data_IF_789685809324
#
_entry.id   IF_789685809324
#
_cell.length_a   1.000
_cell.length_b   1.000
_cell.length_c   1.000
_cell.angle_alpha   90.00
_cell.angle_beta   90.00
_cell.angle_gamma   90.00
#
_symmetry.space_group_name_H-M   'P 1'
#
loop_
_entity.id
_entity.type
_entity.pdbx_description
1 polymer ?
#
# COMPACT_ATOMS: atom_id res chain seq x y z
N UNK A 1 -6.39 74.54 -20.90
CA UNK A 1 -5.92 75.22 -20.00
C UNK A 1 -4.38 74.65 -20.36
N UNK A 2 -3.35 75.28 -19.76
CA UNK A 2 -2.05 75.29 -19.46
C UNK A 2 -1.82 74.78 -17.90
N UNK A 3 -0.57 74.49 -17.75
CA UNK A 3 -0.43 73.70 -16.21
C UNK A 3 -0.73 74.56 -15.47
N UNK A 4 -0.20 75.45 -15.57
CA UNK A 4 -0.17 76.80 -14.81
C UNK A 4 -1.39 77.88 -14.49
N UNK A 5 -2.02 77.88 -15.72
CA UNK A 5 -3.74 78.08 -16.08
C UNK A 5 -4.41 77.25 -15.08
N UNK A 6 -4.42 76.22 -14.49
CA UNK A 6 -4.96 75.34 -14.17
C UNK A 6 -4.68 74.86 -12.85
N UNK A 7 -3.65 75.10 -12.08
CA UNK A 7 -3.46 75.17 -10.52
C UNK A 7 -3.36 77.13 -10.05
N UNK A 8 -3.74 77.65 -11.20
CA UNK A 8 -4.19 78.81 -10.53
C UNK A 8 -5.90 78.78 -10.68
N UNK A 9 -6.93 78.12 -10.35
CA UNK A 9 -7.80 78.57 -10.14
C UNK A 9 -7.87 77.84 -8.57
N UNK A 10 -8.40 79.02 -8.41
CA UNK A 10 -9.04 79.25 -6.58
C UNK A 10 -9.98 78.42 -5.90
N UNK A 11 -9.90 77.61 -5.50
CA UNK A 11 -11.15 76.68 -4.92
C UNK A 11 -11.94 76.02 -5.75
N UNK A 12 -11.18 74.88 -6.29
CA UNK A 12 -11.76 74.33 -7.98
C UNK A 12 -13.08 73.25 -7.01
N UNK A 13 -14.44 73.46 -7.51
CA UNK A 13 -15.25 72.73 -7.01
C UNK A 13 -14.86 70.86 -7.26
N UNK A 14 -15.35 70.27 -6.27
CA UNK A 14 -14.87 68.44 -6.77
C UNK A 14 -15.66 67.93 -7.62
N UNK A 15 -14.68 67.25 -8.51
CA UNK A 15 -15.09 66.85 -9.57
C UNK A 15 -14.82 67.89 -10.94
N UNK A 16 -14.51 69.09 -11.16
CA UNK A 16 -13.90 69.88 -12.16
C UNK A 16 -13.02 69.27 -13.29
N UNK A 17 -13.62 69.04 -14.10
CA UNK A 17 -12.21 67.97 -15.14
C UNK A 17 -11.95 69.56 -15.69
N UNK A 18 -10.85 69.24 -16.31
CA UNK A 18 -10.17 70.16 -17.25
C UNK A 18 -8.91 69.66 -17.98
N UNK A 19 -8.54 70.09 -19.50
CA UNK A 19 -7.69 69.31 -19.79
C UNK A 19 -6.68 70.30 -20.01
N UNK A 20 -5.46 69.77 -19.75
CA UNK A 20 -4.16 70.11 -19.56
C UNK A 20 -3.21 69.94 -20.75
N UNK A 21 -2.98 71.61 -21.69
CA UNK A 21 -2.45 71.30 -22.67
C UNK A 21 -1.09 71.01 -22.73
N UNK A 22 -0.25 71.26 -21.23
CA UNK A 22 1.54 71.08 -21.45
C UNK A 22 1.60 69.85 -21.20
N UNK A 23 0.35 68.98 -20.56
CA UNK A 23 0.64 67.66 -20.05
C UNK A 23 0.09 66.65 -21.21
N UNK A 24 -1.30 67.03 -21.98
CA UNK A 24 -1.97 66.28 -23.10
C UNK A 24 -2.82 65.11 -22.51
N UNK A 25 -3.06 65.82 -21.20
CA UNK A 25 -3.85 65.09 -20.23
C UNK A 25 -5.53 65.65 -19.74
N UNK A 26 -6.42 64.91 -18.91
CA UNK A 26 -7.70 65.23 -18.25
C UNK A 26 -7.09 65.33 -16.85
N UNK A 27 -7.14 66.14 -16.26
CA UNK A 27 -7.62 66.38 -14.60
C UNK A 27 -8.55 66.46 -14.06
N UNK A 28 -8.84 65.97 -13.12
CA UNK A 28 -10.29 65.88 -12.13
C UNK A 28 -9.52 66.35 -11.06
N UNK A 29 -10.49 67.60 -10.28
CA UNK A 29 -9.97 67.58 -8.88
C UNK A 29 -10.78 67.35 -7.97
N UNK A 30 -10.42 66.35 -6.53
CA UNK A 30 -10.78 65.33 -6.24
C UNK A 30 -11.03 66.08 -4.65
N UNK A 31 -10.84 67.82 -4.59
CA UNK A 31 -11.08 68.16 -3.37
C UNK A 31 -10.45 68.83 -2.63
N UNK A 32 -9.22 67.84 -2.68
CA UNK A 32 -7.67 67.99 -1.98
C UNK A 32 -6.42 68.39 -3.13
N UNK A 33 -7.10 67.78 -4.24
CA UNK A 33 -5.39 68.21 -5.29
C UNK A 33 -6.50 67.56 -6.64
N UNK A 34 -5.47 67.89 -7.72
CA UNK A 34 -5.70 67.61 -9.16
C UNK A 34 -5.21 66.07 -8.81
N UNK A 35 -6.15 65.23 -9.35
CA UNK A 35 -5.34 63.78 -10.34
C UNK A 35 -5.60 63.92 -11.74
N UNK A 36 -4.96 63.33 -12.24
CA UNK A 36 -5.29 63.08 -13.96
C UNK A 36 -5.84 61.49 -13.98
N UNK A 37 -6.72 61.63 -14.84
CA UNK A 37 -7.90 60.60 -14.65
C UNK A 37 -7.02 59.61 -16.00
N UNK A 38 -6.81 59.97 -17.18
CA UNK A 38 -6.16 58.72 -17.85
C UNK A 38 -4.36 59.11 -18.35
N UNK A 39 -3.66 59.23 -17.53
CA UNK A 39 -2.32 59.11 -18.17
C UNK A 39 -2.41 58.03 -19.34
N UNK A 40 -2.12 58.02 -20.46
CA UNK A 40 -1.71 56.85 -21.58
C UNK A 40 -0.81 56.01 -21.45
N UNK A 41 0.26 56.45 -20.77
CA UNK A 41 1.18 55.09 -20.45
C UNK A 41 0.82 54.08 -19.40
N UNK A 42 -0.34 54.38 -18.85
CA UNK A 42 -0.90 52.81 -17.97
C UNK A 42 -1.88 52.49 -17.96
N UNK A 43 -2.65 53.20 -18.67
CA UNK A 43 -4.32 52.41 -19.12
C UNK A 43 -4.08 53.03 -20.55
N UNK A 44 -3.86 52.07 -21.47
CA UNK A 44 -4.32 52.11 -23.10
C UNK A 44 -5.20 50.88 -23.45
N UNK A 45 -6.06 51.09 -24.33
CA UNK A 45 -6.32 49.71 -25.00
C UNK A 45 -5.70 49.92 -26.45
N UNK A 46 -4.59 48.85 -26.20
CA UNK A 46 -3.34 48.85 -27.09
C UNK A 46 -3.63 48.43 -28.65
N UNK A 47 -4.74 48.43 -29.05
CA UNK A 47 -5.14 47.83 -30.46
C UNK A 47 -6.69 47.77 -31.11
N UNK A 48 -6.78 47.53 -31.82
CA UNK A 48 -8.38 47.28 -32.61
C UNK A 48 -8.70 45.82 -32.14
N UNK A 49 -9.61 45.58 -32.20
CA UNK A 49 -10.05 44.14 -31.58
C UNK A 49 -9.40 43.45 -30.53
N UNK A 50 -8.67 43.90 -29.01
CA UNK A 50 -8.44 43.77 -27.76
C UNK A 50 -9.04 44.26 -26.89
N UNK A 51 -9.68 44.00 -25.97
CA UNK A 51 -10.27 44.86 -24.38
C UNK A 51 -8.97 44.46 -23.81
N UNK A 52 -8.00 45.06 -23.55
CA UNK A 52 -7.06 44.75 -22.41
C UNK A 52 -6.69 45.64 -21.98
N UNK A 53 -6.26 46.16 -20.99
CA UNK A 53 -5.49 47.15 -19.82
C UNK A 53 -4.34 46.19 -20.07
N UNK A 54 -2.91 47.31 -20.08
CA UNK A 54 -1.82 46.91 -20.02
C UNK A 54 -1.07 48.16 -19.55
N UNK A 55 -0.18 47.95 -18.65
CA UNK A 55 0.64 48.75 -17.79
C UNK A 55 2.01 47.98 -17.88
N UNK A 56 3.18 48.96 -18.59
CA UNK A 56 4.39 47.74 -18.98
C UNK A 56 5.29 49.10 -17.89
N UNK A 57 5.26 49.55 -17.07
CA UNK A 57 6.04 50.89 -16.75
C UNK A 57 6.00 50.89 -14.98
N UNK A 58 4.63 50.29 -14.56
CA UNK A 58 4.74 49.68 -13.12
C UNK A 58 3.95 49.02 -12.71
N UNK A 59 3.71 48.90 -11.25
CA UNK A 59 2.36 47.35 -10.82
C UNK A 59 1.30 48.23 -11.18
N UNK A 60 0.63 47.38 -10.93
CA UNK A 60 -1.35 47.41 -10.69
C UNK A 60 -1.59 46.96 -9.10
N UNK A 61 -1.87 47.58 -8.77
CA UNK A 61 -2.60 47.39 -7.66
C UNK A 61 -4.17 47.48 -7.01
N UNK A 62 -4.94 46.49 -6.90
CA UNK A 62 -6.55 46.19 -6.57
C UNK A 62 -6.52 46.03 -5.17
N UNK A 63 -7.04 47.20 -4.53
CA UNK A 63 -7.23 47.02 -3.24
C UNK A 63 -6.01 47.28 -2.25
N UNK A 64 -5.07 47.36 -2.96
CA UNK A 64 -3.33 47.70 -2.25
C UNK A 64 -3.16 49.55 -2.52
N UNK A 65 -2.27 50.01 -1.85
CA UNK A 65 -1.80 51.27 -2.13
C UNK A 65 -0.42 50.95 -2.56
N UNK A 66 -0.07 49.99 -2.11
CA UNK A 66 1.72 49.67 -1.91
C UNK A 66 1.58 48.15 -2.73
N UNK A 67 1.58 48.50 -3.96
CA UNK A 67 1.70 47.02 -4.33
C UNK A 67 3.50 46.17 -4.36
N UNK A 68 3.22 44.97 -4.01
CA UNK A 68 4.63 44.48 -3.85
C UNK A 68 5.37 43.55 -4.97
N UNK A 69 3.85 43.50 -6.44
CA UNK A 69 4.59 42.47 -7.33
C UNK A 69 3.82 43.84 -8.87
N UNK A 70 3.96 43.07 -10.13
CA UNK A 70 3.30 43.53 -11.32
C UNK A 70 1.58 43.72 -10.87
N UNK A 71 1.88 42.56 -10.62
CA UNK A 71 -0.19 42.57 -9.88
C UNK A 71 -0.25 42.53 -8.97
N UNK A 72 -0.76 43.11 -7.42
CA UNK A 72 -0.98 42.83 -6.54
C UNK A 72 -2.58 43.06 -6.40
N UNK A 73 -2.78 41.97 -5.68
CA UNK A 73 -4.24 41.70 -5.30
C UNK A 73 -4.87 42.06 -3.71
N UNK A 74 -4.95 42.71 -2.78
CA UNK A 74 -5.45 42.46 -1.80
C UNK A 74 -6.91 42.24 -1.71
N UNK A 75 -6.93 40.76 -2.16
CA UNK A 75 -8.25 39.73 -2.16
C UNK A 75 -8.39 38.53 -3.14
N UNK A 76 -9.75 38.29 -3.49
CA UNK A 76 -9.73 37.13 -3.87
C UNK A 76 -9.80 37.83 -5.50
N UNK A 77 -8.95 36.58 -6.45
CA UNK A 77 -9.07 36.65 -7.74
C UNK A 77 -9.81 35.33 -8.61
N UNK A 78 -11.04 36.15 -9.50
CA UNK A 78 -11.55 34.91 -10.05
C UNK A 78 -11.42 34.83 -11.14
N UNK A 79 -10.60 34.24 -11.83
CA UNK A 79 -10.73 33.30 -13.23
C UNK A 79 -11.47 32.55 -13.87
N UNK A 80 -12.14 32.85 -15.16
CA UNK A 80 -13.03 32.02 -15.21
C UNK A 80 -12.68 30.79 -16.18
N UNK A 81 -11.00 30.74 -16.60
CA UNK A 81 -10.64 29.81 -17.39
C UNK A 81 -9.08 29.56 -16.57
N UNK A 82 -7.96 29.43 -17.40
CA UNK A 82 -6.86 29.22 -17.27
C UNK A 82 -6.05 30.16 -16.49
N UNK A 83 -5.82 29.81 -15.46
CA UNK A 83 -4.36 30.83 -15.16
C UNK A 83 -3.21 29.95 -15.87
N UNK A 84 -2.58 30.99 -16.81
CA UNK A 84 -0.83 30.48 -17.71
C UNK A 84 0.00 31.29 -17.79
N UNK A 85 0.86 30.82 -16.68
CA UNK A 85 2.27 31.41 -15.90
C UNK A 85 3.25 30.77 -16.73
N UNK A 86 4.29 31.30 -17.56
CA UNK A 86 5.45 30.98 -17.88
C UNK A 86 6.35 29.98 -17.11
N UNK A 87 6.64 30.92 -16.17
CA UNK A 87 7.05 29.95 -14.75
C UNK A 87 6.73 29.01 -13.72
N UNK A 88 6.47 29.57 -12.39
CA UNK A 88 6.07 28.87 -11.33
C UNK A 88 4.44 29.52 -10.72
N UNK A 89 3.67 28.83 -10.80
CA UNK A 89 2.79 30.28 -9.82
C UNK A 89 2.99 28.70 -8.35
N UNK A 90 2.85 29.90 -7.31
CA UNK A 90 3.38 29.58 -5.84
C UNK A 90 2.19 29.83 -5.22
N UNK A 91 1.37 28.90 -4.75
CA UNK A 91 0.67 29.54 -3.73
C UNK A 91 0.67 28.84 -1.95
N UNK A 92 1.00 29.87 -1.28
CA UNK A 92 0.84 29.77 0.23
C UNK A 92 -0.02 28.77 0.72
N UNK A 93 -1.18 28.89 0.27
CA UNK A 93 -2.35 28.00 0.68
C UNK A 93 -2.64 26.99 0.43
N UNK A 94 -3.73 26.53 -0.49
CA UNK A 94 -4.55 24.89 -0.12
C UNK A 94 -4.22 24.98 -1.90
N UNK A 95 -4.03 24.30 -2.84
CA UNK A 95 -4.24 24.41 -4.18
C UNK A 95 -5.55 22.95 -4.30
N UNK A 96 -6.71 23.10 -4.39
CA UNK A 96 -7.97 22.35 -4.68
C UNK A 96 -8.55 22.65 -6.08
N UNK A 97 -8.87 21.41 -6.81
CA UNK A 97 -9.54 21.41 -7.76
C UNK A 97 -10.38 19.56 -7.58
N UNK A 98 -10.89 19.56 -8.96
CA UNK A 98 -11.20 17.99 -8.97
C UNK A 98 -10.12 17.18 -9.84
N UNK A 99 -8.80 17.54 -9.77
CA UNK A 99 -7.52 17.27 -10.30
C UNK A 99 -6.59 17.92 -10.04
N UNK A 100 -5.43 17.78 -10.03
CA UNK A 100 -4.30 18.15 -10.27
C UNK A 100 -3.53 17.04 -10.99
N UNK A 101 -3.15 18.04 -11.94
CA UNK A 101 -2.31 17.14 -13.43
C UNK A 101 -0.87 17.67 -13.56
N UNK A 102 -0.04 17.29 -13.08
CA UNK A 102 1.58 17.68 -13.27
C UNK A 102 2.06 16.77 -14.31
N UNK A 103 2.94 17.08 -15.81
CA UNK A 103 3.49 16.27 -16.29
C UNK A 103 4.88 16.41 -16.33
N UNK A 104 4.85 16.32 -14.53
CA UNK A 104 6.60 16.24 -13.87
C UNK A 104 6.48 15.56 -12.79
N UNK A 105 6.79 15.64 -11.36
CA UNK A 105 6.50 15.08 -10.26
C UNK A 105 5.51 16.12 -9.43
N UNK A 106 5.06 15.41 -8.61
CA UNK A 106 3.98 16.10 -7.79
C UNK A 106 5.08 15.97 -6.32
N UNK A 107 5.59 16.81 -6.13
CA UNK A 107 6.34 17.12 -4.69
C UNK A 107 5.76 17.44 -3.57
N UNK A 108 6.14 16.69 -2.44
CA UNK A 108 4.69 16.87 -1.04
C UNK A 108 5.96 17.44 -0.46
N UNK A 109 6.30 18.43 0.89
CA UNK A 109 7.19 18.75 1.84
C UNK A 109 7.21 17.40 2.72
N UNK A 110 6.03 17.27 3.26
CA UNK A 110 5.02 16.50 4.30
C UNK A 110 4.45 15.52 3.98
N UNK A 111 3.20 14.63 4.78
CA UNK A 111 2.39 13.82 4.43
C UNK A 111 1.70 14.16 3.28
N UNK A 112 1.68 13.31 1.88
CA UNK A 112 0.69 13.46 1.17
C UNK A 112 -0.01 12.08 1.40
N UNK A 113 -1.48 12.46 1.22
CA UNK A 113 -2.63 11.62 1.34
C UNK A 113 -3.46 11.54 0.32
N UNK A 114 -3.44 10.01 -0.18
CA UNK A 114 -4.48 9.59 -1.16
C UNK A 114 -5.81 8.73 -0.31
N UNK A 115 -7.08 9.42 -0.70
CA UNK A 115 -8.23 9.08 0.22
C UNK A 115 -8.66 7.79 -0.61
N UNK A 116 -8.53 7.84 -1.65
CA UNK A 116 -9.30 6.69 -2.74
C UNK A 116 -8.26 5.67 -2.91
N UNK A 117 -7.88 5.18 -4.16
CA UNK A 117 -6.61 4.70 -5.02
C UNK A 117 -5.74 4.87 -5.61
N UNK A 118 -4.35 4.42 -5.05
CA UNK A 118 -3.46 5.47 -5.60
C UNK A 118 -2.71 4.29 -7.17
N UNK A 119 -3.10 4.85 -8.38
CA UNK A 119 -2.58 4.01 -9.61
C UNK A 119 -1.41 4.50 -10.10
N UNK A 120 -0.49 3.20 -10.15
CA UNK A 120 1.04 3.83 -10.73
C UNK A 120 0.93 2.92 -12.30
N UNK A 121 1.79 3.75 -13.47
CA UNK A 121 1.88 2.89 -14.42
C UNK A 121 2.99 1.99 -14.60
N UNK A 122 3.91 2.25 -13.96
CA UNK A 122 5.60 1.65 -13.68
C UNK A 122 5.72 0.92 -12.58
N UNK A 123 5.90 2.02 -11.46
CA UNK A 123 6.28 1.10 -10.08
C UNK A 123 6.03 2.51 -9.21
N UNK A 124 6.02 2.04 -7.95
CA UNK A 124 5.81 2.60 -7.09
C UNK A 124 6.99 2.55 -5.86
N UNK A 125 8.18 3.57 -5.60
CA UNK A 125 9.53 3.28 -5.02
C UNK A 125 9.21 4.24 -4.18
N UNK A 126 9.52 3.41 -2.81
CA UNK A 126 10.10 3.89 -1.37
C UNK A 126 11.38 3.80 -1.08
N UNK A 127 12.14 5.20 -1.10
CA UNK A 127 13.14 5.07 -0.31
C UNK A 127 13.11 5.57 0.89
N UNK A 128 13.45 4.70 1.79
CA UNK A 128 13.46 5.31 3.17
C UNK A 128 13.99 3.93 4.15
N UNK A 129 15.25 4.47 5.12
CA UNK A 129 16.21 3.65 6.03
C UNK A 129 15.01 2.44 6.34
N UNK A 130 14.02 2.82 6.86
CA UNK A 130 13.16 2.24 7.57
C UNK A 130 11.58 2.33 7.09
N UNK A 131 11.51 1.86 5.66
CA UNK A 131 10.33 2.27 5.20
C UNK A 131 9.07 1.13 5.62
N UNK A 132 7.94 1.43 5.61
CA UNK A 132 6.53 0.56 5.70
C UNK A 132 5.72 1.09 5.03
N UNK A 133 4.86 -0.11 4.25
CA UNK A 133 3.53 0.09 3.27
C UNK A 133 2.94 -0.27 4.37
N UNK A 134 2.03 0.35 5.67
CA UNK A 134 1.53 0.09 6.76
C UNK A 134 -0.07 0.03 6.09
N UNK A 135 -1.08 -1.09 6.05
CA UNK A 135 -2.47 -1.35 5.94
C UNK A 135 -2.95 -1.14 7.38
N UNK A 136 -4.03 0.06 7.52
CA UNK A 136 -4.58 0.34 8.22
C UNK A 136 -6.19 0.09 7.70
N UNK A 137 -7.19 -0.11 9.19
CA UNK A 137 -8.27 0.14 8.92
C UNK A 137 -9.16 0.72 10.22
N UNK A 138 -9.86 1.60 10.25
CA UNK A 138 -10.28 2.75 10.79
C UNK A 138 -9.31 3.45 11.73
N UNK A 139 -8.06 3.52 11.40
CA UNK A 139 -6.89 4.00 12.10
C UNK A 139 -6.14 3.77 12.93
N UNK A 140 -6.75 1.95 12.68
CA UNK A 140 -5.65 0.79 13.15
C UNK A 140 -4.72 0.43 12.98
N UNK A 141 -3.63 0.08 13.01
CA UNK A 141 -2.90 -0.73 11.69
C UNK A 141 -3.26 -2.33 12.09
N UNK A 142 -3.20 -2.99 11.06
CA UNK A 142 -3.14 -4.52 10.99
C UNK A 142 -2.11 -5.43 10.23
N UNK A 143 -1.42 -4.90 9.50
CA UNK A 143 -0.52 -5.57 8.84
C UNK A 143 0.76 -4.06 7.72
N UNK A 144 1.66 -4.88 7.33
CA UNK A 144 3.03 -4.20 7.29
C UNK A 144 3.13 -4.80 6.03
N UNK A 145 4.33 -4.30 5.34
CA UNK A 145 5.47 -4.59 4.78
C UNK A 145 6.78 -3.37 4.66
N UNK A 146 8.00 -4.23 5.53
CA UNK A 146 8.62 -3.24 6.31
C UNK A 146 10.03 -3.55 5.63
N UNK A 147 10.74 -2.46 5.54
CA UNK A 147 12.45 -2.52 5.73
C UNK A 147 12.78 -2.69 7.20
N UNK A 148 13.81 -3.73 7.64
CA UNK A 148 14.15 -3.90 8.68
C UNK A 148 15.44 -3.95 8.50
N UNK A 149 16.76 -3.36 8.42
CA UNK A 149 18.45 -3.65 8.12
C UNK A 149 18.29 -4.17 7.29
N UNK A 150 18.88 -5.02 6.54
CA UNK A 150 18.80 -5.98 5.04
C UNK A 150 17.68 -6.25 4.74
N UNK A 151 16.89 -6.63 6.23
CA UNK A 151 15.73 -8.07 5.64
C UNK A 151 14.40 -6.90 5.10
N UNK A 152 13.46 -7.66 4.40
CA UNK A 152 12.40 -7.28 4.21
C UNK A 152 11.24 -7.91 4.81
N UNK A 153 10.38 -7.35 5.66
CA UNK A 153 9.36 -7.88 6.53
C UNK A 153 8.19 -8.11 6.12
N UNK A 154 7.25 -8.96 6.39
CA UNK A 154 5.73 -8.57 5.32
C UNK A 154 4.59 -9.42 7.11
N UNK A 155 3.92 -9.06 7.71
CA UNK A 155 3.42 -9.45 9.03
C UNK A 155 2.28 -8.36 9.20
N UNK A 156 1.64 -8.77 10.17
CA UNK A 156 0.60 -8.56 10.67
C UNK A 156 0.84 -7.52 12.46
N UNK A 157 0.52 -6.50 12.67
CA UNK A 157 1.17 -5.46 13.94
C UNK A 157 0.42 -6.51 15.11
N UNK A 158 1.51 -5.98 16.19
CA UNK A 158 0.97 -6.41 17.50
C UNK A 158 -0.46 -6.04 17.19
N UNK A 159 -1.47 -6.67 18.72
CA UNK A 159 -2.54 -5.99 18.91
C UNK A 159 -3.09 -6.65 17.82
N UNK A 160 -2.86 -7.35 16.58
CA UNK A 160 -3.98 -8.04 15.60
C UNK A 160 -3.92 -9.46 16.42
N UNK A 161 -5.31 -9.42 15.89
CA UNK A 161 -5.97 -11.11 16.47
C UNK A 161 -6.36 -11.79 15.17
N UNK A 162 -6.18 -11.60 13.66
CA UNK A 162 -6.20 -11.93 12.30
C UNK A 162 -5.11 -12.59 12.02
N UNK A 163 -5.08 -13.08 10.88
CA UNK A 163 -4.04 -14.23 10.53
C UNK A 163 -3.38 -13.25 9.30
N UNK A 164 -2.07 -13.75 8.90
CA UNK A 164 -1.50 -13.19 7.53
C UNK A 164 -1.72 -14.29 6.43
N UNK A 165 -2.28 -14.03 5.34
CA UNK A 165 -3.36 -14.58 4.46
C UNK A 165 -2.77 -14.60 3.26
N UNK A 166 -2.36 -15.65 2.43
CA UNK A 166 -2.09 -15.34 1.07
C UNK A 166 -3.26 -16.42 -0.26
N UNK A 167 -3.94 -15.88 -0.59
CA UNK A 167 -5.52 -16.06 -1.26
C UNK A 167 -5.45 -16.20 -2.51
N UNK A 168 -5.90 -17.02 -3.26
CA UNK A 168 -5.77 -17.46 -4.47
C UNK A 168 -7.20 -17.48 -5.30
N UNK A 169 -8.42 -17.42 -5.96
CA UNK A 169 -8.91 -17.52 -6.66
C UNK A 169 -10.39 -17.36 -5.48
N UNK A 170 -10.35 -16.36 -4.03
CA UNK A 170 -11.32 -16.73 -3.58
C UNK A 170 -10.98 -16.98 -2.27
N UNK A 171 -10.36 -18.25 -2.19
CA UNK A 171 -9.74 -19.59 -1.62
C UNK A 171 -7.85 -19.27 -0.45
N UNK A 172 -8.43 -19.48 0.31
CA UNK A 172 -6.84 -19.06 1.46
C UNK A 172 -6.36 -19.95 1.10
N UNK A 173 -5.19 -19.87 0.79
CA UNK A 173 -3.70 -20.94 0.53
C UNK A 173 -2.98 -21.08 1.37
N UNK A 174 -2.04 -20.22 2.30
CA UNK A 174 -1.53 -20.18 3.02
C UNK A 174 -1.55 -19.08 4.34
N UNK A 175 -2.42 -19.66 5.69
CA UNK A 175 -2.61 -18.90 6.72
C UNK A 175 -1.47 -18.82 7.67
N UNK A 176 -0.74 -17.58 7.92
CA UNK A 176 -0.11 -18.06 9.54
C UNK A 176 -0.99 -17.23 10.57
N UNK A 177 -1.10 -17.77 11.52
CA UNK A 177 -1.98 -17.69 12.72
C UNK A 177 -0.82 -16.42 13.91
N UNK A 178 -1.30 -15.81 14.34
CA UNK A 178 -0.11 -15.15 15.69
C UNK A 178 0.43 -15.89 16.26
N UNK A 179 0.47 -17.32 16.59
CA UNK A 179 1.16 -17.90 17.43
C UNK A 179 2.36 -18.54 16.39
N UNK A 180 2.15 -17.89 14.89
CA UNK A 180 3.50 -18.29 14.23
C UNK A 180 3.12 -19.55 13.65
N UNK A 181 1.81 -20.71 13.76
CA UNK A 181 1.74 -21.46 12.99
C UNK A 181 0.85 -21.48 11.63
N UNK A 182 1.78 -21.81 11.07
CA UNK A 182 1.48 -21.93 9.09
C UNK A 182 0.55 -22.93 8.84
N UNK A 183 -0.52 -23.26 7.64
CA UNK A 183 -1.67 -23.92 7.35
C UNK A 183 -1.46 -23.53 6.06
N UNK A 184 -1.78 -25.05 5.11
CA UNK A 184 -1.59 -25.00 3.78
C UNK A 184 -2.64 -25.84 3.28
N UNK A 185 -3.57 -24.58 2.40
CA UNK A 185 -4.51 -25.74 1.51
C UNK A 185 -4.37 -26.31 0.66
N UNK A 186 -3.40 -27.52 0.62
CA UNK A 186 -3.09 -27.74 -0.72
C UNK A 186 -1.44 -29.24 0.07
N UNK A 187 -0.41 -29.16 -1.02
CA UNK A 187 0.58 -29.89 -0.84
C UNK A 187 1.51 -29.28 -0.84
N UNK A 188 2.68 -29.02 -0.02
CA UNK A 188 4.17 -28.32 -0.17
C UNK A 188 4.62 -30.02 -1.41
N UNK A 189 5.23 -29.57 -2.20
CA UNK A 189 5.79 -30.20 -3.77
C UNK A 189 6.84 -29.75 -4.27
N UNK A 190 8.07 -30.24 -4.16
CA UNK A 190 9.31 -30.04 -4.98
C UNK A 190 8.93 -30.83 -6.84
N UNK A 191 8.34 -29.90 -7.01
CA UNK A 191 7.85 -30.31 -8.73
C UNK A 191 9.13 -30.74 -9.73
N UNK A 192 9.94 -30.59 -9.42
CA UNK A 192 11.27 -30.66 -10.02
C UNK A 192 11.79 -32.04 -9.78
N UNK A 193 12.16 -32.49 -8.20
CA UNK A 193 12.10 -33.93 -7.77
C UNK A 193 10.93 -34.62 -7.26
N UNK A 194 10.09 -34.32 -6.57
CA UNK A 194 8.82 -35.23 -6.38
C UNK A 194 7.70 -35.05 -7.04
N UNK A 195 7.38 -34.75 -7.86
CA UNK A 195 6.41 -34.80 -9.26
C UNK A 195 5.17 -34.22 -8.25
N UNK A 196 3.92 -34.92 -8.03
CA UNK A 196 2.96 -34.48 -7.26
C UNK A 196 2.93 -35.22 -5.77
N UNK A 197 3.67 -35.57 -5.17
CA UNK A 197 3.95 -36.23 -3.90
C UNK A 197 4.48 -35.23 -2.60
N UNK A 198 3.49 -34.89 -2.09
CA UNK A 198 3.94 -34.20 -0.58
C UNK A 198 4.72 -34.52 0.18
N UNK A 199 5.20 -33.80 0.67
CA UNK A 199 6.92 -33.65 1.19
C UNK A 199 6.41 -33.53 3.30
N UNK A 200 4.95 -33.66 3.22
CA UNK A 200 4.58 -33.64 4.48
C UNK A 200 4.07 -35.03 4.66
N UNK A 201 4.33 -35.25 6.06
CA UNK A 201 4.05 -36.71 6.42
C UNK A 201 1.96 -36.70 6.34
N UNK A 202 1.35 -37.54 6.31
CA UNK A 202 0.18 -37.58 6.25
C UNK A 202 -0.42 -37.96 7.62
N UNK A 203 0.06 -38.92 8.28
CA UNK A 203 0.61 -39.64 9.87
C UNK A 203 1.38 -39.82 10.25
N UNK A 204 1.57 -39.84 11.49
CA UNK A 204 2.36 -40.66 11.95
C UNK A 204 2.68 -40.51 13.79
N UNK A 205 3.04 -42.07 14.16
CA UNK A 205 3.03 -42.17 15.48
C UNK A 205 4.41 -42.65 15.92
N UNK A 206 4.25 -42.87 17.74
CA UNK A 206 4.91 -44.15 18.18
C UNK A 206 4.12 -44.88 18.98
N UNK A 207 3.63 -46.01 19.13
CA UNK A 207 2.95 -46.93 19.20
C UNK A 207 3.74 -47.80 20.23
N UNK A 208 3.00 -48.26 21.03
CA UNK A 208 3.54 -49.38 22.12
C UNK A 208 2.98 -50.62 22.10
N UNK A 209 4.03 -51.29 22.19
CA UNK A 209 3.71 -53.20 22.25
C UNK A 209 1.92 -53.54 21.99
N UNK A 210 1.44 -53.01 23.24
CA UNK A 210 -0.10 -53.10 23.37
C UNK A 210 -1.25 -52.35 22.48
N UNK A 211 -0.46 -51.74 21.88
CA UNK A 211 -1.20 -51.27 20.62
C UNK A 211 -1.33 -49.60 20.92
N UNK A 212 -1.77 -49.14 21.84
CA UNK A 212 -1.71 -47.87 22.86
C UNK A 212 -0.88 -46.75 21.98
N UNK A 213 -1.03 -45.61 21.56
CA UNK A 213 -0.52 -44.47 20.97
C UNK A 213 0.16 -43.69 22.29
N UNK A 214 1.51 -43.68 21.96
CA UNK A 214 2.17 -42.73 22.75
C UNK A 214 2.26 -41.31 22.40
N UNK A 215 2.93 -41.07 21.23
CA UNK A 215 2.73 -39.81 20.21
C UNK A 215 2.27 -40.02 19.11
N UNK A 216 2.16 -38.95 18.25
CA UNK A 216 2.40 -38.78 16.79
C UNK A 216 1.15 -37.82 16.25
N UNK A 217 1.17 -37.95 14.98
CA UNK A 217 0.13 -36.95 14.11
C UNK A 217 -1.78 -36.25 14.74
N UNK A 218 -2.01 -37.32 15.42
CA UNK A 218 -3.11 -37.49 16.26
C UNK A 218 -4.23 -37.90 15.48
N UNK A 219 -4.24 -38.03 14.10
CA UNK A 219 -5.15 -38.81 12.85
C UNK A 219 -5.06 -39.87 12.11
N UNK A 220 -4.86 -40.60 13.30
CA UNK A 220 -4.82 -42.41 13.45
C UNK A 220 -5.11 -42.75 14.31
N UNK A 221 -5.59 -44.06 14.29
CA UNK A 221 -6.16 -44.89 14.80
C UNK A 221 -5.03 -46.50 15.04
N UNK A 222 -4.92 -47.25 16.20
CA UNK A 222 -4.91 -48.03 16.24
C UNK A 222 -5.26 -49.73 16.89
N UNK A 223 -4.81 -50.48 15.96
CA UNK A 223 -5.55 -51.61 16.89
C UNK A 223 -4.73 -53.03 16.51
N UNK A 224 -4.53 -53.73 17.31
CA UNK A 224 -3.75 -54.59 17.63
C UNK A 224 -4.72 -56.00 16.91
N UNK A 225 -4.46 -56.37 16.30
CA UNK A 225 -5.04 -57.81 15.55
C UNK A 225 -4.18 -58.90 15.99
N UNK A 226 -3.46 -59.42 16.47
CA UNK A 226 -2.82 -60.73 16.90
C UNK A 226 -1.10 -60.24 17.51
N UNK A 227 -0.71 -61.43 18.37
CA UNK A 227 0.42 -60.92 18.58
C UNK A 227 1.84 -60.02 17.45
N UNK A 228 2.24 -59.17 17.53
CA UNK A 228 2.67 -58.73 16.47
C UNK A 228 2.69 -58.21 15.36
N UNK A 229 1.15 -58.09 15.30
CA UNK A 229 0.68 -57.55 14.45
C UNK A 229 -0.37 -56.26 14.78
N UNK A 230 -0.37 -55.08 14.12
CA UNK A 230 -1.33 -53.75 14.40
C UNK A 230 -1.61 -53.21 12.79
N UNK A 231 -3.07 -53.27 13.18
CA UNK A 231 -3.64 -52.13 11.99
C UNK A 231 -3.46 -50.45 12.33
N UNK A 232 -2.96 -49.66 11.25
CA UNK A 232 -2.97 -48.38 11.83
C UNK A 232 -4.11 -48.18 10.36
N UNK A 233 -4.50 -46.97 11.05
CA UNK A 233 -5.89 -46.59 9.98
C UNK A 233 -5.93 -45.33 10.43
N UNK A 234 -6.08 -44.33 9.15
CA UNK A 234 -5.72 -43.14 8.75
C UNK A 234 -5.98 -42.46 7.10
N UNK A 235 -6.69 -41.44 7.20
CA UNK A 235 -7.55 -41.18 6.25
C UNK A 235 -6.31 -40.73 4.39
N UNK A 236 -6.87 -41.47 3.87
CA UNK A 236 -5.69 -40.95 2.13
C UNK A 236 -4.95 -41.93 2.12
N UNK A 237 -4.88 -43.13 3.16
CA UNK A 237 -4.21 -44.17 2.63
C UNK A 237 -4.31 -45.01 1.67
N UNK A 238 -3.69 -45.35 0.24
CA UNK A 238 -3.94 -45.76 -0.87
C UNK A 238 -2.65 -46.51 -1.17
N UNK A 239 -2.44 -47.69 -2.22
CA UNK A 239 -1.75 -48.74 -2.73
C UNK A 239 -0.01 -47.85 -3.12
N UNK A 240 -0.18 -46.08 -3.70
CA UNK A 240 0.99 -45.19 -3.63
C UNK A 240 0.93 -44.55 -2.82
N UNK A 241 0.76 -45.15 -1.62
CA UNK A 241 1.52 -44.22 -0.13
C UNK A 241 2.71 -44.70 0.02
N UNK A 242 3.40 -44.14 1.05
CA UNK A 242 4.97 -44.40 1.13
C UNK A 242 4.77 -44.46 2.32
N UNK A 243 5.56 -45.54 3.16
CA UNK A 243 5.48 -45.97 4.49
C UNK A 243 6.68 -46.13 5.10
N UNK A 244 6.77 -45.88 5.95
CA UNK A 244 8.62 -46.42 6.90
C UNK A 244 8.07 -46.87 7.79
N UNK A 245 8.86 -48.08 8.40
CA UNK A 245 8.21 -48.16 10.51
C UNK A 245 9.83 -48.62 10.88
N UNK A 246 9.63 -47.87 12.18
CA UNK A 246 11.03 -48.84 12.76
C UNK A 246 10.40 -49.44 14.07
N UNK A 247 11.45 -50.41 14.59
CA UNK A 247 11.45 -50.43 16.18
C UNK A 247 12.94 -49.93 16.90
N UNK A 248 12.15 -49.65 18.60
CA UNK A 248 13.88 -48.88 19.10
C UNK A 248 14.34 -50.08 19.25
N UNK A 249 14.05 -51.59 19.47
CA UNK A 249 15.31 -52.44 19.63
C UNK A 249 15.84 -53.19 19.08
N UNK A 250 17.36 -52.98 19.36
CA UNK A 250 18.11 -53.89 18.39
C UNK A 250 17.82 -55.66 17.96
N UNK A 251 16.72 -56.08 18.88
CA UNK A 251 16.48 -57.81 18.75
C UNK A 251 14.93 -57.89 18.26
N UNK A 252 14.65 -57.09 17.39
CA UNK A 252 13.54 -56.69 16.50
C UNK A 252 13.34 -55.75 15.24
N UNK A 253 12.37 -56.22 14.27
CA UNK A 253 12.20 -55.72 13.13
C UNK A 253 10.64 -55.19 12.49
N UNK A 254 10.59 -53.95 12.36
CA UNK A 254 9.36 -53.97 11.33
C UNK A 254 9.04 -54.07 10.18
N UNK A 255 7.83 -54.44 9.49
CA UNK A 255 7.89 -54.59 8.33
C UNK A 255 5.95 -53.38 8.41
N UNK A 256 5.79 -53.00 7.09
CA UNK A 256 4.53 -52.33 6.84
C UNK A 256 4.10 -52.81 5.83
N UNK A 257 3.05 -52.75 5.88
CA UNK A 257 2.13 -53.70 4.12
C UNK A 257 1.34 -52.33 4.07
N UNK A 258 0.59 -51.98 2.42
CA UNK A 258 -0.83 -51.54 2.49
C UNK A 258 -1.42 -53.24 2.44
N UNK A 259 -2.71 -52.91 3.34
CA UNK A 259 -3.50 -53.90 3.73
C UNK A 259 -5.29 -53.29 3.13
N UNK A 260 -5.60 -52.00 3.04
CA UNK A 260 -7.05 -51.17 2.79
C UNK A 260 -7.04 -50.20 2.23
N UNK A 261 -7.76 -49.31 1.06
CA UNK A 261 -7.61 -47.84 1.64
C UNK A 261 -8.16 -47.52 2.96
N UNK A 262 -7.07 -46.35 3.41
CA UNK A 262 -6.44 -46.11 4.67
C UNK A 262 -6.46 -46.74 5.49
N UNK A 263 -6.00 -47.83 5.43
CA UNK A 263 -5.33 -49.09 6.38
C UNK A 263 -4.12 -49.28 5.99
N UNK A 264 -3.02 -49.16 6.63
CA UNK A 264 -2.15 -50.55 6.84
C UNK A 264 -1.74 -51.20 8.06
N UNK A 265 -1.21 -52.51 7.58
CA UNK A 265 -0.57 -53.51 8.30
C UNK A 265 0.76 -53.22 8.69
N UNK A 266 1.21 -53.40 10.19
CA UNK A 266 2.80 -53.19 10.79
C UNK A 266 3.23 -54.86 11.16
N UNK A 267 3.89 -55.10 11.49
CA UNK A 267 4.39 -56.66 11.79
C UNK A 267 5.54 -56.23 12.38
N UNK A 268 6.00 -56.86 13.76
CA UNK A 268 6.95 -56.67 14.28
C UNK A 268 7.49 -58.50 14.93
N UNK A 269 8.52 -58.40 14.78
CA UNK A 269 9.33 -59.23 14.87
C UNK A 269 10.22 -59.92 16.09
N UNK A 270 10.50 -60.46 16.85
CA UNK A 270 12.25 -60.47 17.42
C UNK A 270 13.25 -61.34 15.95
N UNK A 271 14.36 -60.59 16.06
CA UNK A 271 15.32 -61.45 15.30
C UNK A 271 16.34 -62.34 16.05
N UNK A 272 15.86 -62.51 17.29
CA UNK A 272 16.38 -63.21 17.66
C UNK A 272 15.60 -64.94 17.50
N UNK A 273 14.49 -64.81 17.28
CA UNK A 273 13.41 -66.17 17.29
C UNK A 273 13.23 -66.19 15.92
N UNK A 274 12.61 -64.82 15.05
CA UNK A 274 12.13 -65.09 13.54
C UNK A 274 10.55 -65.30 14.05
N UNK A 275 10.26 -65.18 15.14
CA UNK A 275 8.74 -65.19 15.85
C UNK A 275 7.94 -63.95 15.97
N UNK A 276 6.20 -63.83 15.45
CA UNK A 276 5.65 -62.33 16.12
C UNK A 276 6.03 -62.11 17.12
N UNK A 277 6.33 -60.72 17.55
CA UNK A 277 6.63 -60.08 19.47
C UNK A 277 6.03 -58.90 19.31
N UNK A 278 5.73 -58.78 20.37
CA UNK A 278 4.49 -57.34 20.37
C UNK A 278 5.80 -56.09 20.64
N UNK A 279 6.08 -55.30 19.87
CA UNK A 279 7.03 -54.40 20.04
C UNK A 279 6.86 -53.04 19.83
N UNK A 280 7.23 -52.40 20.52
CA UNK A 280 6.73 -50.47 20.67
C UNK A 280 7.55 -50.18 19.21
N UNK A 281 6.76 -49.24 18.34
CA UNK A 281 6.97 -48.80 16.57
C UNK A 281 6.86 -47.56 16.60
N UNK A 282 7.76 -46.90 15.54
CA UNK A 282 7.34 -45.95 14.72
C UNK A 282 7.11 -45.87 13.54
N UNK A 283 5.91 -45.52 13.31
CA UNK A 283 5.38 -45.11 11.76
C UNK A 283 5.41 -43.74 11.03
N UNK A 284 5.56 -44.02 9.96
CA UNK A 284 5.49 -42.49 9.23
C UNK A 284 4.78 -42.68 7.60
N UNK A 285 3.86 -42.44 7.47
CA UNK A 285 3.05 -42.24 6.09
C UNK A 285 3.24 -41.14 5.30
N UNK A 286 3.11 -41.17 3.93
CA UNK A 286 3.05 -40.25 3.12
C UNK A 286 2.37 -40.47 2.10
N UNK A 287 1.38 -39.54 1.60
CA UNK A 287 0.75 -40.31 0.61
C UNK A 287 1.30 -39.72 -0.62
N UNK A 288 0.28 -40.48 -1.34
CA UNK A 288 0.99 -39.94 -3.00
C UNK A 288 -0.44 -39.89 -4.00
#
# INVERSE_FOLDING_TARGET
MTTLERLSITSPPNGLLVYDLDKNEFYHYTGTGWLAMLNGAYWTRPITNRNRISNNIDSVGIGTNSPTEWLDVDGNIRSRNNVLADNNITATGTVQGSAIISTGNLVTGGTGLFNDDLSTNSGLFINNTAAILQLKSSGISKGFLQLAGSDVRLGTNSGNTGNLIIRMNGNDRIRIDPGGNMDIEGQIINSAATGAAPLLPRCYGYVSATGAIISGSGNFTVTRTIIGEYRITCTGISTNSIFFSSVPYQTAVSSTFYDSPNNLAIRTWSTDTGIREDHNFYFIVFGL
#
